data_IF_897372593045
#
_entry.id   IF_897372593045
#
_cell.length_a   1.000
_cell.length_b   1.000
_cell.length_c   1.000
_cell.angle_alpha   90.00
_cell.angle_beta   90.00
_cell.angle_gamma   90.00
#
_symmetry.space_group_name_H-M   'P 1'
#
loop_
_entity.id
_entity.type
_entity.pdbx_description
1 polymer ?
#
# COMPACT_ATOMS: atom_id res chain seq x y z
N UNK A 1 -0.16 -29.06 23.66
CA UNK A 1 -0.15 -28.94 22.37
C UNK A 1 1.04 -30.24 22.11
N UNK A 2 2.15 -29.77 22.46
CA UNK A 2 2.73 -30.98 22.17
C UNK A 2 3.13 -32.55 22.15
N UNK A 3 2.15 -33.35 23.00
CA UNK A 3 2.05 -34.40 22.21
C UNK A 3 1.44 -34.87 21.59
N UNK A 4 0.08 -33.73 21.31
CA UNK A 4 -0.89 -34.32 19.94
C UNK A 4 0.13 -33.33 18.72
N UNK A 5 1.49 -33.03 18.85
CA UNK A 5 2.17 -32.83 17.70
C UNK A 5 2.99 -33.42 17.24
N UNK A 6 3.76 -34.01 18.30
CA UNK A 6 4.41 -35.23 18.41
C UNK A 6 3.68 -36.53 17.76
N UNK A 7 2.60 -36.99 18.34
CA UNK A 7 2.34 -38.16 18.09
C UNK A 7 1.01 -38.46 16.47
N UNK A 8 0.80 -36.80 16.44
CA UNK A 8 -0.42 -37.01 15.10
C UNK A 8 -0.29 -36.09 14.23
N UNK A 9 1.47 -35.49 14.23
CA UNK A 9 1.59 -35.08 12.88
C UNK A 9 1.13 -33.27 12.87
N UNK A 10 0.84 -32.84 13.88
CA UNK A 10 -0.39 -31.70 13.60
C UNK A 10 0.51 -30.19 14.52
N UNK A 11 0.61 -29.60 13.69
CA UNK A 11 0.97 -28.04 13.91
C UNK A 11 0.14 -27.01 15.11
N UNK A 12 0.56 -26.64 16.15
CA UNK A 12 -0.22 -25.57 16.76
C UNK A 12 -0.09 -24.09 16.50
N UNK A 13 -0.61 -23.29 16.08
CA UNK A 13 -0.73 -22.06 15.62
C UNK A 13 -1.73 -21.11 16.89
N UNK A 14 -1.57 -20.13 18.05
CA UNK A 14 -2.43 -19.65 19.05
C UNK A 14 -2.09 -18.17 19.62
N UNK A 15 -3.13 -17.67 19.98
CA UNK A 15 -3.32 -16.08 20.34
C UNK A 15 -2.94 -16.34 21.43
N UNK A 16 -1.87 -15.77 21.86
CA UNK A 16 -1.48 -15.87 23.47
C UNK A 16 -2.40 -15.39 24.42
N UNK A 17 -3.46 -14.50 24.10
CA UNK A 17 -4.36 -13.25 24.74
C UNK A 17 -5.55 -14.73 24.84
N UNK A 18 -5.66 -15.97 24.25
CA UNK A 18 -6.59 -16.76 24.01
C UNK A 18 -6.08 -17.71 25.25
N UNK A 19 -5.05 -18.48 24.86
CA UNK A 19 -4.43 -19.89 25.78
C UNK A 19 -3.76 -19.45 26.51
N UNK A 20 -3.58 -19.84 27.31
CA UNK A 20 -2.60 -19.35 28.78
C UNK A 20 -1.44 -20.29 28.39
N UNK A 21 -0.33 -20.20 27.89
CA UNK A 21 0.79 -20.59 27.59
C UNK A 21 1.40 -21.42 29.13
N UNK A 22 1.17 -21.06 30.49
CA UNK A 22 1.56 -21.24 31.36
C UNK A 22 0.97 -22.57 32.46
N UNK A 23 -0.16 -23.11 31.26
CA UNK A 23 -0.91 -23.93 31.85
C UNK A 23 -0.62 -25.06 31.49
N UNK A 24 -0.43 -26.34 32.21
CA UNK A 24 -0.25 -27.78 31.89
C UNK A 24 -2.13 -28.01 31.55
N UNK A 25 -2.65 -28.63 30.79
CA UNK A 25 -3.95 -29.16 30.57
C UNK A 25 -3.51 -30.80 30.62
N UNK A 26 -3.90 -31.60 31.45
CA UNK A 26 -4.01 -33.00 31.64
C UNK A 26 -5.39 -33.77 31.06
N UNK A 27 -5.54 -34.51 29.79
CA UNK A 27 -6.82 -34.77 29.52
C UNK A 27 -6.59 -36.62 28.59
N UNK A 28 -7.38 -37.65 28.91
CA UNK A 28 -7.21 -38.57 28.42
C UNK A 28 -7.60 -38.30 27.20
N UNK A 29 -6.38 -39.58 26.29
CA UNK A 29 -6.43 -38.90 24.84
C UNK A 29 -7.79 -40.04 24.24
N UNK A 30 -8.55 -39.94 23.69
CA UNK A 30 -9.07 -40.75 22.79
C UNK A 30 -8.09 -41.91 21.23
N UNK A 31 -8.57 -43.04 21.49
CA UNK A 31 -8.09 -43.81 20.31
C UNK A 31 -8.93 -43.03 19.33
N UNK A 32 -7.69 -42.35 18.08
CA UNK A 32 -7.84 -41.75 17.34
C UNK A 32 -8.63 -40.22 17.20
N UNK A 33 -7.74 -39.54 18.04
CA UNK A 33 -8.05 -37.57 18.03
C UNK A 33 -8.09 -37.89 16.88
N UNK A 34 -9.80 -37.25 16.28
CA UNK A 34 -9.97 -36.09 15.17
C UNK A 34 -10.04 -34.86 15.72
N UNK A 35 -10.74 -34.41 14.37
CA UNK A 35 -11.23 -33.02 14.35
C UNK A 35 -11.95 -32.27 15.55
N UNK A 36 -12.50 -33.37 15.55
CA UNK A 36 -14.15 -32.92 16.53
C UNK A 36 -13.87 -32.66 17.98
N UNK A 37 -12.82 -33.92 18.25
CA UNK A 37 -11.99 -34.21 19.70
C UNK A 37 -11.60 -32.67 19.75
N UNK A 38 -10.62 -32.47 19.19
CA UNK A 38 -9.44 -31.45 19.16
C UNK A 38 -10.14 -29.87 18.97
N UNK A 39 -11.01 -29.42 18.51
CA UNK A 39 -11.97 -28.64 18.44
C UNK A 39 -12.42 -28.48 19.69
N UNK A 40 -13.01 -29.65 20.53
CA UNK A 40 -14.11 -29.54 21.66
C UNK A 40 -12.89 -29.80 22.64
N UNK A 41 -11.45 -29.71 22.94
CA UNK A 41 -10.42 -30.04 23.65
C UNK A 41 -10.52 -28.07 24.03
N UNK A 42 -10.49 -27.21 22.87
CA UNK A 42 -10.17 -25.74 23.13
C UNK A 42 -10.82 -24.89 22.79
N UNK A 43 -12.62 -25.12 22.27
CA UNK A 43 -13.07 -24.18 22.39
C UNK A 43 -14.07 -24.28 23.68
N UNK A 44 -14.43 -22.87 23.80
CA UNK A 44 -14.77 -22.33 25.15
C UNK A 44 -15.25 -20.74 24.69
N UNK A 45 -16.12 -19.96 25.56
CA UNK A 45 -16.33 -19.01 25.08
C UNK A 45 -15.47 -17.87 24.75
N UNK A 46 -16.12 -17.13 23.59
CA UNK A 46 -14.83 -16.19 22.86
C UNK A 46 -13.66 -16.85 22.07
N UNK A 47 -13.49 -18.38 22.40
CA UNK A 47 -12.37 -18.85 21.62
C UNK A 47 -12.61 -19.96 20.25
N UNK A 48 -12.50 -19.67 19.05
CA UNK A 48 -12.62 -20.43 17.91
C UNK A 48 -11.16 -21.33 17.54
N UNK A 49 -11.48 -22.78 17.01
CA UNK A 49 -10.27 -23.84 16.83
C UNK A 49 -10.55 -24.13 15.10
N UNK A 50 -9.93 -23.35 14.08
CA UNK A 50 -9.39 -23.84 12.84
C UNK A 50 -8.93 -24.73 12.29
N UNK A 51 -8.72 -25.86 11.61
CA UNK A 51 -7.69 -26.41 11.00
C UNK A 51 -7.56 -26.14 9.29
N UNK A 52 -6.11 -25.91 9.43
CA UNK A 52 -5.62 -25.66 8.16
C UNK A 52 -4.63 -27.16 7.91
N UNK A 53 -5.06 -28.14 7.29
CA UNK A 53 -4.23 -29.42 6.39
C UNK A 53 -4.20 -29.75 7.90
N UNK A 54 -2.63 -29.59 8.32
CA UNK A 54 -2.40 -30.33 9.75
C UNK A 54 -2.14 -29.64 10.86
N UNK A 55 -2.06 -28.06 10.30
CA UNK A 55 -2.27 -26.76 11.73
C UNK A 55 -3.57 -26.55 11.94
N UNK A 56 -3.37 -26.33 13.15
CA UNK A 56 -4.66 -26.20 14.68
C UNK A 56 -4.53 -24.89 14.25
N UNK A 57 -5.08 -23.93 14.69
CA UNK A 57 -5.01 -22.14 14.62
C UNK A 57 -6.39 -22.24 15.85
N UNK A 58 -5.83 -21.50 17.43
CA UNK A 58 -6.87 -21.14 18.49
C UNK A 58 -6.90 -19.88 18.07
N UNK A 59 -7.56 -19.52 18.05
CA UNK A 59 -8.02 -17.55 18.45
C UNK A 59 -9.10 -17.33 18.51
N UNK A 60 -8.94 -15.76 19.10
CA UNK A 60 -10.56 -15.38 19.54
C UNK A 60 -11.72 -15.97 18.30
N UNK A 61 -12.73 -16.10 19.18
CA UNK A 61 -14.02 -16.35 18.28
C UNK A 61 -14.58 -14.89 17.36
N UNK A 62 -14.14 -15.16 16.35
CA UNK A 62 -14.48 -13.83 15.30
C UNK A 62 -15.54 -13.71 15.24
N UNK A 63 -16.88 -13.36 15.86
CA UNK A 63 -18.44 -13.73 15.47
C UNK A 63 -18.52 -13.17 14.15
N UNK A 64 -19.10 -13.86 13.22
CA UNK A 64 -19.25 -13.97 11.64
C UNK A 64 -18.90 -12.89 11.62
N UNK A 65 -18.15 -12.01 10.96
CA UNK A 65 -18.24 -10.42 10.36
C UNK A 65 -19.56 -10.64 9.39
N UNK A 66 -20.31 -9.88 9.17
CA UNK A 66 -20.96 -10.09 8.12
C UNK A 66 -20.69 -10.29 6.81
N UNK A 67 -21.07 -11.45 6.24
CA UNK A 67 -20.72 -11.96 4.90
C UNK A 67 -21.15 -10.38 3.65
N UNK A 68 -20.24 -9.75 3.91
CA UNK A 68 -21.12 -8.32 3.38
C UNK A 68 -20.81 -9.03 1.60
N UNK A 69 -21.94 -8.92 1.48
CA UNK A 69 -22.38 -9.17 -0.68
C UNK A 69 -20.85 -8.30 -0.91
N UNK A 70 -19.73 -9.19 -1.81
CA UNK A 70 -18.53 -8.51 -2.34
C UNK A 70 -18.96 -8.63 -3.68
N UNK A 71 -18.80 -7.18 -4.23
CA UNK A 71 -19.28 -6.98 -5.18
C UNK A 71 -17.76 -6.65 -6.28
N UNK A 72 -17.72 -7.18 -7.66
CA UNK A 72 -17.20 -7.47 -8.24
C UNK A 72 -16.74 -6.25 -9.89
N UNK A 73 -16.21 -5.66 -9.64
CA UNK A 73 -16.29 -4.52 -10.96
C UNK A 73 -14.99 -5.24 -11.54
N UNK A 74 -14.61 -5.83 -13.25
CA UNK A 74 -13.56 -6.01 -13.90
C UNK A 74 -13.26 -5.30 -15.33
N UNK A 75 -12.22 -5.01 -15.66
CA UNK A 75 -12.28 -4.44 -16.72
C UNK A 75 -10.92 -4.71 -17.54
N UNK A 76 -10.71 -3.34 -18.46
CA UNK A 76 -9.50 -2.73 -19.09
C UNK A 76 -9.66 -1.39 -19.32
N UNK A 77 -8.47 -1.10 -18.97
CA UNK A 77 -8.45 0.47 -19.54
C UNK A 77 -7.36 0.75 -20.34
N UNK A 78 -7.67 1.76 -21.76
CA UNK A 78 -7.04 1.98 -22.98
C UNK A 78 -6.85 3.52 -22.94
N UNK A 79 -5.81 3.66 -23.75
CA UNK A 79 -5.68 5.11 -24.42
C UNK A 79 -7.06 5.51 -25.53
N UNK A 80 -7.82 6.67 -24.85
CA UNK A 80 -8.92 6.73 -26.16
C UNK A 80 -8.55 6.82 -27.54
N UNK A 81 -7.33 7.77 -28.23
CA UNK A 81 -6.58 7.73 -28.81
C UNK A 81 -6.00 6.49 -29.66
N UNK A 82 -5.13 5.50 -29.07
CA UNK A 82 -4.31 4.94 -29.41
C UNK A 82 -4.75 3.67 -29.51
N UNK A 83 -5.79 3.43 -28.21
CA UNK A 83 -6.79 2.07 -28.59
C UNK A 83 -5.72 1.25 -27.19
N UNK A 84 -4.97 1.65 -27.43
CA UNK A 84 -3.45 0.86 -26.48
C UNK A 84 -3.87 0.53 -25.05
N UNK A 85 -3.64 -0.84 -24.30
CA UNK A 85 -3.46 -0.88 -23.15
C UNK A 85 -2.77 -0.19 -22.25
N UNK A 86 -3.43 0.72 -21.11
CA UNK A 86 -2.81 1.66 -20.05
C UNK A 86 -2.43 0.77 -18.91
N UNK A 87 -1.32 0.51 -18.70
CA UNK A 87 -0.88 -0.25 -17.22
C UNK A 87 -0.61 0.87 -16.15
N UNK A 88 -0.87 -0.02 -14.89
CA UNK A 88 -0.65 1.17 -13.55
C UNK A 88 -1.70 2.56 -13.60
N UNK A 89 -2.84 2.38 -14.09
CA UNK A 89 -4.37 3.31 -13.68
C UNK A 89 -4.82 2.70 -12.35
N UNK A 90 -4.52 3.84 -11.67
CA UNK A 90 -4.86 3.66 -10.42
C UNK A 90 -6.45 3.73 -10.31
N UNK A 91 -7.34 2.31 -9.83
CA UNK A 91 -8.41 2.57 -10.05
C UNK A 91 -8.99 2.45 -8.66
N UNK A 92 -9.69 3.35 -8.31
CA UNK A 92 -10.28 3.75 -6.66
C UNK A 92 -11.84 3.53 -6.24
N UNK A 93 -12.50 3.94 -5.56
CA UNK A 93 -13.77 4.49 -5.35
C UNK A 93 -13.54 5.51 -4.67
N UNK A 94 -14.28 6.97 -4.61
CA UNK A 94 -13.84 8.33 -4.61
C UNK A 94 -14.34 8.21 -2.72
N UNK A 95 -13.39 8.57 -1.95
CA UNK A 95 -13.62 9.00 -1.09
C UNK A 95 -13.63 8.08 -0.02
N UNK A 96 -12.98 6.54 -0.73
CA UNK A 96 -13.21 5.53 0.04
C UNK A 96 -11.57 4.70 -0.19
N UNK A 97 -11.16 3.91 1.10
CA UNK A 97 -9.71 3.43 1.19
C UNK A 97 -10.14 1.97 0.21
N UNK A 98 -10.74 2.21 -0.95
CA UNK A 98 -10.64 1.03 -1.52
C UNK A 98 -10.46 0.76 -3.18
N UNK A 99 -9.46 0.28 -3.35
CA UNK A 99 -8.85 0.52 -5.19
C UNK A 99 -7.98 -0.47 -5.58
N UNK A 100 -7.59 -0.98 -6.63
CA UNK A 100 -6.53 -1.60 -7.14
C UNK A 100 -6.07 -0.92 -8.50
N UNK A 101 -5.01 -1.45 -9.05
CA UNK A 101 -4.21 -1.18 -10.42
C UNK A 101 -4.42 -1.81 -11.57
N UNK A 102 -4.47 -1.45 -12.59
CA UNK A 102 -4.44 -2.26 -14.04
C UNK A 102 -3.22 -2.57 -13.81
N UNK A 103 -2.73 -3.93 -14.71
CA UNK A 103 -1.86 -4.40 -15.37
C UNK A 103 -1.21 -4.47 -16.34
N UNK A 104 -0.12 -4.53 -17.29
CA UNK A 104 0.48 -4.14 -18.14
C UNK A 104 -0.74 -4.22 -19.10
N UNK A 105 -1.36 -5.66 -19.12
CA UNK A 105 -2.47 -5.53 -20.40
C UNK A 105 -3.70 -4.45 -19.97
N UNK A 106 -3.69 -3.72 -19.08
CA UNK A 106 -4.74 -3.06 -18.80
C UNK A 106 -5.53 -2.87 -18.32
N UNK A 107 -5.41 -4.60 -17.53
CA UNK A 107 -6.72 -5.12 -16.89
C UNK A 107 -7.04 -5.03 -15.42
N UNK A 108 -7.71 -4.50 -14.79
CA UNK A 108 -8.16 -4.60 -13.35
C UNK A 108 -9.31 -5.35 -12.94
N UNK A 109 -9.28 -5.59 -11.46
CA UNK A 109 -10.51 -6.01 -10.77
C UNK A 109 -10.15 -5.84 -9.57
N UNK A 110 -11.57 -4.91 -9.19
CA UNK A 110 -11.91 -4.74 -8.19
C UNK A 110 -12.77 -5.16 -7.18
N UNK A 111 -13.01 -6.08 -6.42
CA UNK A 111 -13.59 -5.81 -5.20
C UNK A 111 -13.93 -5.38 -3.96
N UNK A 112 -15.13 -5.40 -3.40
CA UNK A 112 -15.86 -4.27 -2.65
C UNK A 112 -16.77 -4.27 -2.59
N UNK A 113 -17.29 -3.61 -0.57
CA UNK A 113 -18.04 -4.10 -0.46
C UNK A 113 -19.87 -3.06 -1.11
N UNK A 114 -20.48 -4.09 -1.17
CA UNK A 114 -22.29 -3.47 -1.55
C UNK A 114 -22.66 -2.10 -1.17
N UNK A 115 -21.99 -1.93 0.19
CA UNK A 115 -22.06 -0.34 0.52
C UNK A 115 -21.46 0.97 -0.34
N UNK A 116 -21.08 0.42 -1.01
CA UNK A 116 -20.41 0.92 -2.52
C UNK A 116 -20.81 1.59 -3.79
N UNK A 117 -22.61 0.71 -3.95
CA UNK A 117 -23.03 1.00 -5.24
C UNK A 117 -23.32 2.09 -5.18
N UNK A 118 -23.79 2.36 -6.33
CA UNK A 118 -23.95 3.84 -6.13
C UNK A 118 -22.82 5.18 -6.33
N UNK A 119 -22.22 4.83 -5.54
CA UNK A 119 -20.64 5.93 -5.47
C UNK A 119 -19.90 5.68 -6.55
N UNK A 120 -18.47 6.86 -7.09
CA UNK A 120 -18.10 7.32 -8.11
C UNK A 120 -17.03 6.37 -8.13
N UNK A 121 -16.68 5.92 -9.33
CA UNK A 121 -15.40 4.78 -9.18
C UNK A 121 -14.64 5.53 -10.20
N UNK A 122 -13.17 6.08 -9.91
CA UNK A 122 -12.13 7.14 -10.78
C UNK A 122 -11.14 6.56 -10.83
N UNK A 123 -10.83 6.21 -11.99
CA UNK A 123 -9.67 5.99 -12.77
C UNK A 123 -8.40 7.35 -12.99
N UNK A 124 -7.03 7.11 -12.61
CA UNK A 124 -6.00 7.59 -12.86
C UNK A 124 -5.27 7.64 -13.63
N UNK A 125 -4.39 8.38 -14.24
CA UNK A 125 -2.95 7.64 -14.82
C UNK A 125 -2.81 9.08 -15.22
N UNK A 126 -1.20 9.26 -15.55
CA UNK A 126 -0.09 10.36 -15.24
C UNK A 126 -0.34 10.74 -17.53
N UNK A 127 -0.72 12.08 -17.03
CA UNK A 127 -0.92 12.22 -18.86
C UNK A 127 -2.53 12.32 -19.41
N UNK A 128 -3.29 11.85 -18.82
CA UNK A 128 -4.59 11.49 -18.88
C UNK A 128 -5.79 12.12 -18.29
N UNK A 129 -6.92 12.66 -19.27
CA UNK A 129 -7.77 12.86 -18.32
C UNK A 129 -8.49 11.91 -17.08
N UNK A 130 -8.64 12.30 -16.03
CA UNK A 130 -9.36 11.07 -15.13
C UNK A 130 -10.66 10.73 -15.66
N UNK A 131 -11.02 9.78 -15.72
CA UNK A 131 -12.26 8.75 -15.92
C UNK A 131 -12.86 8.54 -14.94
N UNK A 132 -14.66 8.07 -14.83
CA UNK A 132 -15.33 7.92 -14.20
C UNK A 132 -16.19 7.16 -14.33
N UNK A 133 -16.60 6.44 -13.15
CA UNK A 133 -18.19 5.69 -13.80
C UNK A 133 -18.77 5.30 -12.26
N UNK A 134 -20.19 5.41 -12.34
CA UNK A 134 -21.03 4.95 -11.16
C UNK A 134 -20.79 3.86 -10.97
N UNK A 135 -20.81 3.12 -9.68
CA UNK A 135 -20.43 1.64 -9.51
C UNK A 135 -21.64 1.16 -9.21
N UNK A 136 -22.08 -0.24 -10.74
CA UNK A 136 -23.26 -0.59 -11.13
C UNK A 136 -23.75 -1.78 -9.76
N UNK A 137 -25.20 -2.13 -10.25
CA UNK A 137 -25.52 -2.83 -8.92
C UNK A 137 -25.46 -4.47 -9.15
N UNK A 138 -25.09 -4.91 -10.41
CA UNK A 138 -24.12 -5.87 -10.65
C UNK A 138 -23.15 -6.14 -11.14
N UNK A 139 -22.67 -7.15 -10.76
CA UNK A 139 -20.94 -7.51 -11.12
C UNK A 139 -21.14 -7.15 -12.39
N UNK A 140 -20.00 -6.32 -13.01
CA UNK A 140 -19.57 -5.99 -14.45
C UNK A 140 -18.16 -5.81 -14.50
N UNK A 141 -17.96 -5.92 -16.19
CA UNK A 141 -16.65 -6.18 -16.99
C UNK A 141 -16.90 -4.95 -17.83
N UNK A 142 -15.82 -4.14 -17.43
CA UNK A 142 -16.08 -2.92 -18.62
C UNK A 142 -14.87 -2.35 -19.41
N UNK A 143 -14.71 -1.42 -20.20
CA UNK A 143 -13.93 -0.72 -20.92
C UNK A 143 -14.07 0.40 -20.60
N UNK A 144 -12.59 1.14 -20.10
CA UNK A 144 -12.47 2.64 -19.50
C UNK A 144 -11.35 3.33 -20.97
N UNK A 145 -12.12 4.19 -21.45
CA UNK A 145 -11.36 5.25 -22.63
C UNK A 145 -11.06 6.42 -21.82
N UNK A 146 -9.42 6.20 -21.74
CA UNK A 146 -8.56 7.58 -21.20
C UNK A 146 -8.65 8.37 -21.92
N UNK A 147 -8.95 10.18 -22.00
CA UNK A 147 -8.71 10.49 -22.89
C UNK A 147 -7.04 11.49 -22.22
N UNK A 148 -6.17 11.34 -23.09
CA UNK A 148 -4.83 12.08 -23.34
C UNK A 148 -5.54 14.19 -22.75
N UNK A 149 -4.26 14.17 -21.55
CA UNK A 149 -4.53 15.73 -20.85
C UNK A 149 -4.03 16.13 -21.83
N UNK A 150 -4.32 16.69 -23.02
CA UNK A 150 -4.33 17.95 -23.73
C UNK A 150 -4.69 19.48 -22.93
N UNK A 151 -3.62 20.03 -22.00
CA UNK A 151 -3.94 20.98 -21.24
C UNK A 151 -4.01 22.11 -22.46
N UNK A 152 -4.69 22.91 -22.76
CA UNK A 152 -5.05 24.33 -22.57
C UNK A 152 -5.19 24.96 -21.49
N UNK A 153 -3.92 26.08 -20.73
CA UNK A 153 -3.94 26.60 -19.70
C UNK A 153 -5.05 27.89 -19.68
N UNK A 154 -6.26 27.58 -18.79
CA UNK A 154 -6.36 28.93 -18.76
C UNK A 154 -5.38 29.98 -18.02
N UNK A 155 -5.90 30.86 -17.94
CA UNK A 155 -4.46 31.88 -17.73
C UNK A 155 -5.01 32.23 -15.76
N UNK A 156 -4.58 31.08 -15.12
CA UNK A 156 -4.53 31.23 -13.66
C UNK A 156 -3.69 32.50 -13.91
N UNK A 157 -4.09 33.77 -12.89
CA UNK A 157 -3.04 34.80 -11.94
C UNK A 157 -2.35 34.01 -10.82
N UNK A 158 -1.37 33.33 -11.74
CA UNK A 158 -0.06 32.22 -10.80
C UNK A 158 0.43 33.59 -9.87
N UNK A 159 -0.30 34.16 -8.84
CA UNK A 159 0.52 34.23 -8.12
C UNK A 159 1.44 33.39 -7.15
N UNK A 160 3.35 34.15 -7.45
CA UNK A 160 4.10 33.53 -7.04
C UNK A 160 3.37 33.15 -5.37
N UNK A 161 4.16 32.23 -4.83
CA UNK A 161 3.89 31.68 -3.20
C UNK A 161 5.36 31.48 -2.93
N UNK A 162 5.64 31.60 -1.72
CA UNK A 162 7.06 30.99 -1.15
C UNK A 162 7.07 29.64 -0.68
N UNK A 163 7.64 29.07 -1.73
CA UNK A 163 7.05 27.80 -1.32
C UNK A 163 7.94 27.30 0.11
N UNK A 164 8.74 27.56 0.78
CA UNK A 164 8.45 27.32 2.33
C UNK A 164 7.54 27.94 3.17
N UNK A 165 6.69 29.03 2.62
CA UNK A 165 5.43 29.06 3.21
C UNK A 165 4.51 27.83 3.41
N UNK A 166 4.21 27.40 1.86
CA UNK A 166 3.56 26.02 1.14
C UNK A 166 4.13 24.59 1.69
N UNK A 167 5.06 24.26 2.16
CA UNK A 167 5.70 23.30 2.67
C UNK A 167 5.67 23.20 4.37
N UNK A 168 5.69 24.31 4.92
CA UNK A 168 5.15 24.44 6.42
C UNK A 168 3.58 23.72 6.63
N UNK A 169 2.70 25.04 5.67
CA UNK A 169 1.55 24.69 5.81
C UNK A 169 1.25 23.19 5.93
N UNK A 170 1.56 22.67 4.62
CA UNK A 170 1.54 20.99 5.08
C UNK A 170 1.76 20.44 5.62
N UNK A 171 2.63 20.77 6.30
CA UNK A 171 2.87 20.35 7.74
C UNK A 171 2.12 20.50 8.95
N UNK A 172 1.55 21.70 8.79
CA UNK A 172 0.49 22.12 9.76
C UNK A 172 -0.81 21.33 9.33
N UNK A 173 -1.10 20.89 8.06
CA UNK A 173 -1.98 20.41 8.00
C UNK A 173 -2.03 18.76 7.91
N UNK A 174 -1.65 18.74 8.33
CA UNK A 174 -1.41 16.56 8.67
C UNK A 174 -2.65 16.02 9.32
N UNK A 175 -2.92 16.89 10.59
CA UNK A 175 -3.56 16.52 10.99
C UNK A 175 -5.43 17.05 10.76
N UNK A 176 -5.37 17.52 10.54
CA UNK A 176 -6.42 18.04 9.02
C UNK A 176 -6.60 17.04 7.55
N UNK A 177 -5.65 16.15 7.01
CA UNK A 177 -5.74 15.88 5.89
C UNK A 177 -5.71 14.30 6.29
N UNK A 178 -5.06 13.97 7.72
CA UNK A 178 -4.62 12.71 7.57
C UNK A 178 -5.25 11.80 8.71
N UNK A 179 -5.68 10.61 9.03
CA UNK A 179 -5.90 9.75 10.00
C UNK A 179 -5.36 10.11 11.77
N UNK A 180 -6.23 10.39 12.40
CA UNK A 180 -6.03 11.39 13.71
C UNK A 180 -5.62 9.29 14.79
N UNK A 181 -6.71 8.44 14.34
CA UNK A 181 -7.01 7.14 14.70
C UNK A 181 -6.25 6.06 14.05
N UNK A 182 -5.24 4.99 14.42
CA UNK A 182 -4.86 3.82 14.31
C UNK A 182 -5.81 2.97 13.72
N UNK A 183 -5.90 2.44 12.18
CA UNK A 183 -6.60 1.93 11.27
C UNK A 183 -6.03 0.63 10.82
N UNK A 184 -6.71 -0.16 10.42
CA UNK A 184 -5.93 -1.56 9.43
C UNK A 184 -6.07 -1.42 8.08
N UNK A 185 -5.17 -1.31 7.30
CA UNK A 185 -5.10 -1.26 5.94
C UNK A 185 -5.21 -2.52 5.16
N UNK A 186 -5.84 -2.92 4.45
CA UNK A 186 -5.70 -4.16 3.19
C UNK A 186 -5.47 -3.64 2.24
N UNK A 187 -3.97 -4.30 1.88
CA UNK A 187 -3.62 -4.26 0.53
C UNK A 187 -2.90 -5.01 -0.08
N UNK A 188 -2.85 -4.71 -1.53
CA UNK A 188 -2.11 -5.65 -2.78
C UNK A 188 -0.76 -5.22 -2.73
N UNK A 189 0.02 -6.10 -2.62
CA UNK A 189 1.91 -6.05 -3.00
C UNK A 189 1.98 -6.84 -3.73
N UNK A 190 2.72 -6.73 -4.54
CA UNK A 190 3.59 -7.07 -6.20
C UNK A 190 5.04 -6.52 -5.76
N UNK A 191 6.34 -7.59 -5.83
CA UNK A 191 7.93 -7.36 -5.84
C UNK A 191 7.68 -8.21 -7.83
N UNK A 192 8.76 -7.58 -8.36
CA UNK A 192 9.32 -7.89 -9.45
C UNK A 192 10.67 -7.49 -9.94
N UNK A 193 11.52 -9.12 -10.38
CA UNK A 193 12.66 -8.70 -10.41
C UNK A 193 13.24 -9.41 -12.12
N UNK A 194 13.34 -7.91 -12.60
CA UNK A 194 13.90 -8.07 -14.06
C UNK A 194 15.29 -8.05 -14.70
N UNK A 195 15.68 -8.95 -15.52
CA UNK A 195 16.86 -8.64 -16.06
C UNK A 195 16.87 -8.72 -17.23
N UNK A 196 17.26 -8.13 -18.32
CA UNK A 196 17.44 -8.05 -19.59
C UNK A 196 15.91 -7.79 -20.15
N UNK A 197 15.16 -6.86 -19.34
CA UNK A 197 13.83 -6.95 -19.64
C UNK A 197 12.98 -8.46 -19.57
N UNK A 198 13.71 -9.25 -18.99
CA UNK A 198 12.90 -10.44 -18.68
C UNK A 198 12.31 -10.47 -17.24
N UNK A 199 11.14 -10.90 -16.89
CA UNK A 199 10.79 -11.54 -15.65
C UNK A 199 11.29 -12.65 -15.01
N UNK A 200 11.95 -12.23 -14.02
CA UNK A 200 13.02 -13.55 -13.10
C UNK A 200 12.29 -13.87 -12.18
N UNK A 201 11.42 -13.21 -11.75
CA UNK A 201 10.70 -13.10 -10.08
C UNK A 201 9.57 -12.67 -9.95
N UNK A 202 8.48 -13.02 -9.76
CA UNK A 202 7.38 -12.33 -9.35
C UNK A 202 6.56 -12.84 -8.12
N UNK A 203 6.32 -11.95 -7.20
CA UNK A 203 5.95 -12.33 -5.84
C UNK A 203 4.77 -11.25 -5.63
N UNK A 204 3.88 -11.84 -5.26
CA UNK A 204 2.40 -11.41 -5.19
C UNK A 204 1.63 -11.43 -3.67
N UNK A 205 1.12 -11.15 -2.95
CA UNK A 205 0.71 -10.86 -1.73
C UNK A 205 -0.56 -10.10 -1.31
N UNK A 206 -1.25 -10.03 -0.37
CA UNK A 206 -2.69 -9.60 0.39
C UNK A 206 -1.99 -9.70 1.51
N UNK A 207 -1.52 -8.21 2.48
CA UNK A 207 -1.01 -8.20 3.36
C UNK A 207 -2.19 -7.13 4.02
N UNK A 208 -1.46 -6.92 5.38
CA UNK A 208 -2.81 -5.97 6.19
C UNK A 208 -1.23 -4.97 6.85
N UNK A 209 -1.89 -3.59 7.12
CA UNK A 209 -0.78 -2.87 7.67
C UNK A 209 -1.44 -2.25 8.78
N UNK A 210 -0.94 -2.34 9.63
CA UNK A 210 -1.73 -1.66 10.95
C UNK A 210 -0.80 0.28 10.26
N UNK A 211 -1.39 0.79 10.19
CA UNK A 211 -1.14 2.13 10.22
C UNK A 211 -1.94 2.80 11.64
N UNK A 212 -0.47 3.71 12.48
CA UNK A 212 -0.51 4.20 13.46
C UNK A 212 -1.47 5.88 13.30
N UNK A 213 -1.41 6.05 14.05
CA UNK A 213 -2.19 7.62 13.45
C UNK A 213 -1.43 8.55 13.25
N UNK A 214 -1.38 10.08 12.11
CA UNK A 214 -0.60 10.66 12.40
C UNK A 214 -0.21 11.47 13.05
N UNK A 215 -0.71 11.86 14.24
CA UNK A 215 -0.28 12.63 15.57
C UNK A 215 0.74 11.74 16.19
N UNK A 216 0.63 10.28 16.02
CA UNK A 216 1.89 9.62 16.86
C UNK A 216 3.13 9.23 15.99
N UNK A 217 3.71 10.25 15.80
CA UNK A 217 5.13 10.58 15.07
C UNK A 217 6.27 9.29 14.90
N UNK A 218 6.23 8.92 16.26
CA UNK A 218 7.25 7.56 16.67
C UNK A 218 7.04 6.30 16.13
N UNK A 219 5.62 6.02 15.90
CA UNK A 219 4.53 5.04 15.73
C UNK A 219 5.53 4.02 14.67
N UNK A 220 5.36 3.17 14.48
CA UNK A 220 6.32 2.17 13.20
C UNK A 220 4.62 1.51 12.56
N UNK A 221 4.66 1.97 11.69
CA UNK A 221 3.90 0.23 10.74
C UNK A 221 4.47 -1.10 11.20
N UNK A 222 2.98 -2.09 11.49
CA UNK A 222 2.98 -3.40 11.57
C UNK A 222 2.29 -4.11 10.23
N UNK A 223 3.18 -4.73 9.57
CA UNK A 223 2.45 -5.72 8.43
C UNK A 223 2.52 -7.11 9.13
N UNK A 224 1.35 -7.35 8.28
CA UNK A 224 0.91 -9.18 8.73
C UNK A 224 0.72 -9.40 7.06
N UNK A 225 1.64 -10.59 6.92
CA UNK A 225 1.50 -11.17 5.10
C UNK A 225 -0.33 -11.97 5.43
N UNK A 226 -0.78 -11.79 4.83
CA UNK A 226 -2.07 -12.46 4.76
C UNK A 226 -2.57 -14.03 4.05
N UNK A 227 -1.91 -13.95 2.47
CA UNK A 227 -1.59 -14.61 1.75
C UNK A 227 -1.24 -14.32 0.36
N UNK A 228 -0.41 -15.36 -0.50
CA UNK A 228 0.41 -14.60 -1.31
C UNK A 228 0.78 -16.11 -2.40
N UNK A 229 1.31 -15.94 -3.08
CA UNK A 229 1.57 -16.44 -4.50
C UNK A 229 3.14 -15.64 -4.88
N UNK A 230 3.92 -17.29 -5.43
CA UNK A 230 5.01 -16.68 -6.61
C UNK A 230 5.03 -17.44 -7.74
N UNK A 231 5.31 -16.91 -8.65
CA UNK A 231 5.51 -16.66 -9.78
C UNK A 231 6.04 -18.17 -10.08
N UNK A 232 6.13 -19.02 -10.97
CA UNK A 232 6.48 -20.04 -11.53
C UNK A 232 8.30 -19.62 -12.00
N UNK A 233 9.24 -20.00 -11.60
CA UNK A 233 10.55 -20.02 -12.10
C UNK A 233 10.90 -19.48 -13.89
N UNK A 234 11.22 -18.59 -13.83
CA UNK A 234 11.67 -18.26 -15.44
C UNK A 234 13.29 -17.82 -14.82
N UNK A 235 13.92 -19.25 -15.21
CA UNK A 235 15.87 -19.26 -15.00
C UNK A 235 16.70 -18.61 -13.86
N UNK A 236 17.61 -19.26 -13.95
CA UNK A 236 18.80 -18.85 -12.91
C UNK A 236 19.35 -17.87 -13.05
N UNK A 237 19.32 -16.53 -12.37
CA UNK A 237 20.02 -15.73 -12.20
C UNK A 237 21.25 -15.50 -11.90
N UNK A 238 21.90 -14.98 -12.99
CA UNK A 238 23.60 -14.56 -13.43
C UNK A 238 23.71 -14.65 -11.86
N UNK A 239 24.56 -15.00 -10.86
CA UNK A 239 24.92 -14.73 -9.70
C UNK A 239 25.61 -13.19 -9.52
N UNK A 240 24.97 -12.28 -9.62
CA UNK A 240 25.22 -10.89 -8.87
C UNK A 240 24.83 -10.77 -7.14
N UNK A 241 25.84 -11.14 -6.61
CA UNK A 241 26.00 -10.71 -4.80
C UNK A 241 24.80 -9.69 -4.26
N UNK A 242 24.15 -9.50 -5.09
CA UNK A 242 23.03 -8.45 -4.26
C UNK A 242 22.01 -9.08 -3.64
N UNK A 243 22.10 -8.63 -2.05
CA UNK A 243 20.62 -8.59 -1.62
C UNK A 243 19.60 -7.71 -1.76
N UNK A 244 18.33 -7.51 -2.70
CA UNK A 244 17.74 -6.84 -2.18
C UNK A 244 16.48 -7.34 -1.35
N UNK A 245 17.24 -5.73 -0.32
CA UNK A 245 16.22 -5.66 0.66
C UNK A 245 15.23 -5.27 0.45
N UNK A 246 14.20 -6.14 0.04
CA UNK A 246 12.97 -6.08 -0.44
C UNK A 246 11.69 -5.81 0.39
N UNK A 247 10.48 -6.46 0.35
CA UNK A 247 9.16 -6.48 0.76
C UNK A 247 7.79 -5.93 1.35
N UNK A 248 7.68 -6.32 2.22
CA UNK A 248 5.74 -5.51 2.69
C UNK A 248 6.01 -4.42 3.00
N UNK A 249 7.11 -4.79 4.18
CA UNK A 249 7.51 -3.97 5.46
C UNK A 249 8.40 -2.71 4.87
N UNK A 250 9.12 -3.01 3.59
CA UNK A 250 9.60 -1.84 3.41
C UNK A 250 8.94 -0.66 2.50
N UNK A 251 7.85 -1.68 2.01
CA UNK A 251 6.79 -1.23 1.06
C UNK A 251 6.05 -0.02 2.01
N UNK A 252 6.02 -0.22 3.57
CA UNK A 252 4.74 0.43 4.45
C UNK A 252 5.78 1.76 4.83
N UNK A 253 6.64 1.62 4.54
CA UNK A 253 7.63 3.19 5.15
C UNK A 253 8.29 3.93 4.38
N UNK A 254 7.43 3.74 2.95
CA UNK A 254 7.42 4.77 1.89
C UNK A 254 6.47 5.79 1.69
N UNK A 255 5.72 6.13 3.47
CA UNK A 255 4.89 6.90 3.78
C UNK A 255 5.67 8.11 3.87
N UNK A 256 5.80 9.29 2.75
CA UNK A 256 6.41 10.35 2.95
C UNK A 256 5.92 11.69 4.36
N UNK A 257 4.33 11.69 4.57
CA UNK A 257 3.83 12.44 5.28
C UNK A 257 4.22 12.10 6.50
N UNK A 258 4.65 10.63 6.88
CA UNK A 258 5.17 10.26 7.95
C UNK A 258 6.36 10.27 8.20
N UNK A 259 7.05 9.49 7.01
CA UNK A 259 8.46 9.22 7.13
C UNK A 259 9.59 10.12 6.11
N UNK A 260 8.65 10.93 5.75
CA UNK A 260 10.00 11.87 5.01
C UNK A 260 10.44 12.79 5.22
N UNK A 261 11.85 12.58 5.21
CA UNK A 261 12.86 13.88 5.78
C UNK A 261 13.18 15.17 5.01
N UNK A 262 12.76 15.03 3.86
CA UNK A 262 12.38 16.21 3.37
C UNK A 262 11.40 17.58 3.21
N UNK A 263 10.26 16.75 4.61
CA UNK A 263 9.49 17.86 4.85
C UNK A 263 10.34 18.65 6.44
N UNK A 264 10.09 20.05 6.82
CA UNK A 264 10.22 20.46 7.74
C UNK A 264 9.65 19.87 8.83
N UNK A 265 10.49 20.12 9.88
CA UNK A 265 10.18 19.81 11.41
C UNK A 265 9.51 20.72 11.89
N UNK A 266 9.24 20.64 13.33
CA UNK A 266 7.94 21.25 14.11
C UNK A 266 8.53 22.63 14.44
N UNK A 267 9.79 22.70 14.15
CA UNK A 267 10.17 24.35 14.50
C UNK A 267 10.53 25.36 12.99
N UNK A 268 10.32 24.16 12.18
CA UNK A 268 10.01 24.74 10.02
C UNK A 268 11.37 24.56 9.97
N UNK A 269 11.95 23.99 10.36
CA UNK A 269 13.84 24.01 9.87
C UNK A 269 13.76 22.91 8.83
N UNK A 270 14.09 23.15 7.60
CA UNK A 270 14.54 21.77 6.88
C UNK A 270 15.90 21.87 6.30
N UNK A 271 16.42 20.52 6.11
CA UNK A 271 17.62 20.20 5.38
C UNK A 271 17.73 20.47 3.69
N UNK A 272 16.34 20.69 3.33
CA UNK A 272 16.24 21.03 2.12
C UNK A 272 15.65 22.58 1.65
N UNK A 273 16.03 22.57 0.51
CA UNK A 273 15.75 24.15 -0.36
C UNK A 273 14.51 23.41 -1.43
N UNK A 274 13.60 24.40 -1.06
CA UNK A 274 12.40 24.28 -1.95
C UNK A 274 12.26 25.19 -3.11
N UNK A 275 11.77 24.58 -3.91
CA UNK A 275 11.37 25.82 -5.39
C UNK A 275 10.03 26.10 -6.04
N UNK A 276 9.57 26.79 -6.30
CA UNK A 276 8.07 26.94 -6.39
C UNK A 276 8.05 26.50 -8.29
N UNK A 277 7.85 25.31 -8.94
CA UNK A 277 8.14 24.80 -9.80
C UNK A 277 6.52 25.35 -10.94
N UNK A 278 5.80 25.80 -10.26
CA UNK A 278 4.56 26.28 -10.98
C UNK A 278 2.90 25.91 -10.40
N UNK A 279 2.06 25.41 -11.00
CA UNK A 279 1.12 24.93 -11.12
C UNK A 279 0.61 24.27 -11.93
N UNK A 280 -0.16 23.11 -11.44
CA UNK A 280 -0.77 21.96 -12.17
C UNK A 280 -2.56 21.98 -11.89
N UNK A 281 -2.98 21.09 -12.74
CA UNK A 281 -4.74 20.72 -11.57
C UNK A 281 -4.65 18.95 -12.13
N UNK A 282 -4.68 18.42 -10.96
CA UNK A 282 -4.97 17.02 -10.93
C UNK A 282 -5.79 16.55 -10.29
N UNK A 283 -6.87 15.68 -10.95
CA UNK A 283 -8.19 15.21 -10.61
C UNK A 283 -9.12 16.63 -10.05
N UNK A 284 -9.05 17.62 -10.72
CA UNK A 284 -9.80 18.91 -11.44
C UNK A 284 -9.74 20.01 -9.79
N UNK A 285 -8.30 19.39 -9.26
CA UNK A 285 -8.22 20.43 -7.99
C UNK A 285 -6.69 21.17 -8.67
N UNK A 286 -6.72 22.16 -7.94
CA UNK A 286 -5.33 23.20 -8.42
C UNK A 286 -4.18 22.79 -7.17
N UNK A 287 -3.07 22.45 -8.42
CA UNK A 287 -2.32 21.64 -7.07
C UNK A 287 -0.94 22.71 -7.22
N UNK A 288 0.02 23.24 -6.32
CA UNK A 288 1.25 23.33 -6.22
C UNK A 288 2.29 22.10 -6.80
N UNK A 289 2.96 23.36 -8.01
CA UNK A 289 4.37 21.93 -7.96
C UNK A 289 5.48 22.68 -7.20
N UNK A 290 5.77 21.71 -6.28
CA UNK A 290 7.00 22.21 -5.21
C UNK A 290 8.02 21.40 -5.77
N UNK A 291 9.44 21.72 -6.10
CA UNK A 291 10.78 21.02 -6.07
C UNK A 291 11.06 21.06 -4.59
N UNK A 292 11.93 19.98 -3.82
CA UNK A 292 12.94 19.83 -2.98
C UNK A 292 13.99 19.19 -3.68
N UNK A 293 15.01 19.64 -3.33
CA UNK A 293 16.49 19.47 -3.13
C UNK A 293 17.18 19.69 -1.71
N UNK A 294 18.10 18.71 -1.73
CA UNK A 294 18.99 19.20 0.01
C UNK A 294 19.97 20.62 -0.21
N UNK A 295 20.07 21.27 0.79
CA UNK A 295 20.89 22.09 1.25
C UNK A 295 22.63 21.77 0.94
N UNK A 296 23.12 20.72 1.28
CA UNK A 296 24.47 20.33 1.02
C UNK A 296 24.48 18.43 0.40
N UNK A 297 25.42 18.34 -0.63
CA UNK A 297 25.14 16.60 -0.67
C UNK A 297 26.81 16.47 0.30
N UNK A 298 26.43 16.28 1.30
CA UNK A 298 27.25 15.99 2.47
C UNK A 298 27.49 14.35 2.36
N UNK A 299 27.33 13.71 1.69
CA UNK A 299 27.97 12.08 1.57
C UNK A 299 26.70 11.60 2.98
N UNK A 300 25.77 12.25 2.89
CA UNK A 300 24.23 11.15 3.31
C UNK A 300 23.51 10.90 2.41
N UNK A 301 22.51 10.16 2.35
CA UNK A 301 21.69 9.48 1.60
C UNK A 301 20.40 10.52 1.39
N UNK A 302 19.78 11.49 0.46
CA UNK A 302 19.20 12.33 0.59
C UNK A 302 18.15 11.95 -0.69
N UNK A 303 16.80 12.70 -0.31
CA UNK A 303 15.99 12.29 -1.52
C UNK A 303 15.97 13.70 -2.55
N UNK A 304 15.80 13.90 -3.81
CA UNK A 304 15.13 15.21 -4.47
C UNK A 304 14.11 14.60 -5.28
N UNK A 305 13.25 15.91 -5.59
CA UNK A 305 12.13 15.96 -6.64
C UNK A 305 11.22 16.75 -6.20
N UNK A 306 9.89 16.22 -6.80
CA UNK A 306 8.45 17.55 -6.94
C UNK A 306 7.42 17.37 -6.05
N UNK A 307 7.06 17.10 -5.24
CA UNK A 307 5.36 17.77 -4.56
C UNK A 307 4.89 17.93 -5.57
N UNK A 308 3.27 17.36 -5.34
CA UNK A 308 1.98 18.15 -6.21
C UNK A 308 1.45 18.17 -4.78
N UNK A 309 0.89 19.24 -4.91
CA UNK A 309 0.34 19.93 -3.10
C UNK A 309 -1.19 20.54 -3.69
N UNK A 310 -1.98 20.39 -3.02
CA UNK A 310 -3.38 20.55 -3.65
C UNK A 310 -3.70 21.85 -2.67
N UNK A 311 -4.30 23.47 -3.75
CA UNK A 311 -3.83 24.67 -3.25
C UNK A 311 -4.80 25.31 -2.12
N UNK A 312 -5.85 24.11 -1.68
CA UNK A 312 -6.97 24.63 -0.92
C UNK A 312 -6.45 24.26 0.42
N UNK A 313 -6.41 22.68 0.36
CA UNK A 313 -6.06 22.19 1.92
C UNK A 313 -4.85 21.68 2.30
N UNK A 314 -3.58 21.76 1.02
CA UNK A 314 -2.22 21.92 1.64
C UNK A 314 -1.69 20.50 1.64
N UNK A 315 -2.96 19.21 1.64
CA UNK A 315 -2.86 18.05 1.14
C UNK A 315 -1.53 17.69 0.06
N UNK A 316 -1.08 16.40 0.48
CA UNK A 316 -0.01 16.00 -0.89
C UNK A 316 -0.80 15.09 -1.69
N UNK A 317 -0.77 15.44 -3.38
CA UNK A 317 -1.56 14.81 -3.71
C UNK A 317 -0.57 13.64 -4.05
N UNK A 318 -0.09 13.93 -4.88
CA UNK A 318 1.77 12.78 -5.51
C UNK A 318 3.09 13.51 -5.53
N UNK A 319 4.07 12.74 -5.03
CA UNK A 319 5.46 12.70 -5.14
C UNK A 319 5.61 12.18 -6.14
N UNK A 320 7.11 12.97 -6.64
CA UNK A 320 7.91 11.83 -7.76
C UNK A 320 9.44 12.61 -6.86
N UNK A 321 10.22 11.28 -6.44
CA UNK A 321 11.46 11.36 -5.96
C UNK A 321 12.33 10.12 -6.46
N UNK A 322 13.32 10.87 -6.38
CA UNK A 322 14.60 9.78 -6.30
C UNK A 322 16.18 10.51 -4.84
N UNK A 323 16.69 9.14 -5.08
CA UNK A 323 17.90 9.33 -4.29
C UNK A 323 18.98 10.29 -4.85
N UNK A 324 20.04 11.44 -4.50
CA UNK A 324 20.71 11.84 -4.73
C UNK A 324 21.51 10.95 -5.17
N UNK A 325 22.52 11.06 -5.73
CA UNK A 325 23.68 10.24 -6.63
C UNK A 325 24.71 10.37 -5.38
N UNK A 326 25.35 9.31 -5.08
CA UNK A 326 26.16 9.29 -3.54
C UNK A 326 28.13 10.00 -4.32
N UNK A 327 28.53 10.88 -3.72
CA UNK A 327 29.85 11.41 -4.09
C UNK A 327 30.25 9.95 -4.30
N UNK A 328 30.86 9.15 -5.12
CA UNK A 328 31.95 8.71 -5.38
C UNK A 328 33.59 9.35 -5.02
N UNK A 329 33.95 8.34 -4.03
CA UNK A 329 35.12 8.65 -3.40
C UNK A 329 35.62 7.60 -3.99
N UNK A 330 36.80 8.14 -5.93
CA UNK A 330 37.41 7.00 -6.23
C UNK A 330 38.73 6.75 -5.19
N UNK A 331 39.05 5.69 -4.47
CA UNK A 331 40.12 5.08 -3.58
C UNK A 331 41.27 4.91 -4.78
N UNK A 332 41.98 6.05 -5.39
CA UNK A 332 43.20 4.93 -6.04
C UNK A 332 44.20 4.64 -5.07
N UNK A 333 44.27 3.13 -5.36
CA UNK A 333 45.71 2.04 -4.49
C UNK A 333 46.98 2.39 -5.75
N UNK A 334 47.99 3.70 -5.26
CA UNK A 334 48.91 3.62 -5.80
C UNK A 334 49.74 2.55 -5.24
#
# INVERSE_FOLDING_TARGET
MDTLSLRFNLDFAWDAGVVNTDSVIKVALPDGPDRRWIRALFEKEGVEVSFMGNQVIIGKSQGQLPKSHVRTVTGTVVGAASDEPLAMVNVGVEGEPVGTTTNDLGQFSLKMPDAFVGKRMSFSYLGYVNSHMVIPAVDTTVVIRMKDYTVRLPEVQVHYRDPNQIVRAVRSSVEANYPSQRYLMTAFFRETIQQDDQFVDVSEAVIEILKPSYEARYDTERVRFVKGRKGMKTREMDVVQFKLVGGPYHFSQLDVMRQGDFLPNDKGQSAYKYTFDGVDIVYDRLVYRIGFRPYTDSGALFYEGEMRIEAESMALVSIDFQLTPAPFVAVEAT
#
